data_IF_942485961980
#
_entry.id   IF_942485961980
#
_cell.length_a   1.000
_cell.length_b   1.000
_cell.length_c   1.000
_cell.angle_alpha   90.00
_cell.angle_beta   90.00
_cell.angle_gamma   90.00
#
_symmetry.space_group_name_H-M   'P 1'
#
loop_
_entity.id
_entity.type
_entity.pdbx_description
1 polymer ?
#
# COMPACT_ATOMS: atom_id res chain seq x y z
N UNK A 1 28.06 -12.88 6.73
CA UNK A 1 27.52 -11.76 7.52
C UNK A 1 27.18 -10.78 6.21
N UNK A 2 27.78 -10.33 4.93
CA UNK A 2 27.75 -9.51 3.87
C UNK A 2 26.30 -10.09 3.24
N UNK A 3 25.95 -11.13 3.17
CA UNK A 3 24.54 -11.26 3.28
C UNK A 3 23.58 -11.25 3.70
N UNK A 4 23.28 -11.72 5.16
CA UNK A 4 22.47 -11.36 5.89
C UNK A 4 22.07 -9.50 6.29
N UNK A 5 23.27 -8.67 6.29
CA UNK A 5 22.86 -7.46 6.50
C UNK A 5 22.22 -6.49 4.69
N UNK A 6 22.72 -7.35 3.73
CA UNK A 6 22.02 -6.88 2.49
C UNK A 6 20.22 -7.30 2.78
N UNK A 7 19.91 -8.33 2.84
CA UNK A 7 18.67 -8.81 3.67
C UNK A 7 17.70 -7.62 4.65
N UNK A 8 18.68 -7.40 5.47
CA UNK A 8 18.53 -6.83 6.80
C UNK A 8 17.78 -5.30 5.96
N UNK A 9 18.68 -4.62 4.94
CA UNK A 9 18.57 -3.70 4.38
C UNK A 9 17.49 -3.12 3.79
N UNK A 10 17.03 -4.55 2.58
CA UNK A 10 15.85 -4.48 2.24
C UNK A 10 14.36 -4.64 2.89
N UNK A 11 14.48 -5.25 3.66
CA UNK A 11 13.33 -5.30 4.99
C UNK A 11 13.30 -4.05 5.67
N UNK A 12 13.89 -3.56 6.29
CA UNK A 12 14.43 -1.46 6.57
C UNK A 12 13.26 -1.44 5.38
N UNK A 13 13.92 -1.23 4.10
CA UNK A 13 13.85 -0.14 3.60
C UNK A 13 12.14 0.18 3.43
N UNK A 14 11.69 -1.10 3.02
CA UNK A 14 10.13 -1.75 2.83
C UNK A 14 9.49 -1.26 3.84
N UNK A 15 10.04 -1.60 5.17
CA UNK A 15 8.95 -0.70 6.45
C UNK A 15 9.20 0.61 6.25
N UNK A 16 10.16 1.19 5.82
CA UNK A 16 10.13 3.07 5.91
C UNK A 16 9.16 3.18 4.83
N UNK A 17 9.23 2.51 3.35
CA UNK A 17 8.23 2.84 2.27
C UNK A 17 7.12 2.52 3.03
N UNK A 18 6.75 1.55 3.80
CA UNK A 18 5.26 1.28 4.52
C UNK A 18 5.00 2.82 5.51
N UNK A 19 5.80 3.18 5.81
CA UNK A 19 5.51 4.57 7.02
C UNK A 19 5.34 5.79 6.61
N UNK A 20 6.42 6.19 5.12
CA UNK A 20 5.22 6.83 4.10
C UNK A 20 4.39 6.93 3.55
N UNK A 21 4.03 5.53 3.44
CA UNK A 21 3.10 5.40 2.85
C UNK A 21 1.63 5.92 3.92
N UNK A 22 1.65 5.51 4.67
CA UNK A 22 0.78 5.47 6.16
C UNK A 22 0.96 6.99 6.25
N UNK A 23 1.99 7.64 6.14
CA UNK A 23 1.95 9.21 6.38
C UNK A 23 1.21 9.95 5.56
N UNK A 24 1.35 9.33 3.92
CA UNK A 24 0.76 10.44 2.86
C UNK A 24 -0.92 9.59 3.29
N UNK A 25 -1.56 8.75 3.14
CA UNK A 25 -2.96 8.41 3.31
C UNK A 25 -3.63 9.28 4.70
N UNK A 26 -2.49 9.61 5.47
CA UNK A 26 -3.34 10.47 6.72
C UNK A 26 -3.25 11.36 6.90
N UNK A 27 -1.93 12.35 6.19
CA UNK A 27 -2.54 14.01 5.73
C UNK A 27 -3.07 14.44 4.36
N UNK A 28 -2.99 13.57 3.27
CA UNK A 28 -3.57 13.94 2.08
C UNK A 28 -4.44 13.26 1.86
N UNK A 29 -4.70 11.69 1.37
CA UNK A 29 -5.83 11.07 1.41
C UNK A 29 -7.30 11.00 2.18
N UNK A 30 -7.13 10.53 3.72
CA UNK A 30 -8.17 10.64 4.27
C UNK A 30 -8.76 11.96 4.63
N UNK A 31 -8.13 13.20 5.35
CA UNK A 31 -8.55 14.28 5.58
C UNK A 31 -9.46 14.87 3.88
N UNK A 32 -9.30 14.84 2.57
CA UNK A 32 -9.63 15.42 1.65
C UNK A 32 -10.68 14.54 1.09
N UNK A 33 -10.71 13.29 1.55
CA UNK A 33 -12.23 12.69 0.76
C UNK A 33 -11.80 11.85 -0.29
N UNK A 34 -10.65 11.61 -0.16
CA UNK A 34 -10.36 10.89 -1.60
C UNK A 34 -9.78 9.32 -1.43
N UNK A 35 -10.65 8.18 -2.75
CA UNK A 35 -10.06 6.96 -2.87
C UNK A 35 -9.69 6.71 -3.87
N UNK A 36 -7.98 6.30 -3.09
CA UNK A 36 -7.31 5.57 -4.51
C UNK A 36 -7.76 4.44 -5.00
N UNK A 37 -7.09 4.25 -6.18
CA UNK A 37 -7.08 3.18 -6.89
C UNK A 37 -6.96 1.87 -6.29
N UNK A 38 -7.63 0.74 -6.44
CA UNK A 38 -7.38 -0.64 -5.82
C UNK A 38 -8.59 -1.06 -4.64
N UNK A 39 -7.62 -1.89 -3.82
CA UNK A 39 -8.35 -1.75 -2.46
C UNK A 39 -8.15 -1.48 -1.54
N UNK A 40 -7.27 -0.58 -1.47
CA UNK A 40 -7.03 0.34 -0.48
C UNK A 40 -8.01 1.38 -0.57
N UNK A 41 -8.82 1.44 -1.78
CA UNK A 41 -10.22 2.82 -2.09
C UNK A 41 -10.72 2.09 -1.97
N UNK A 42 -11.38 1.27 -1.69
CA UNK A 42 -12.54 0.35 -1.17
C UNK A 42 -12.52 0.34 0.59
N UNK A 43 -11.29 0.03 0.63
CA UNK A 43 -11.13 0.43 2.33
C UNK A 43 -11.06 1.62 2.98
N UNK A 44 -10.98 2.78 1.83
CA UNK A 44 -11.07 4.34 2.21
C UNK A 44 -12.52 4.26 2.36
N UNK A 45 -12.94 4.09 1.49
CA UNK A 45 -15.25 4.18 1.28
C UNK A 45 -15.32 3.56 2.30
N UNK A 46 -14.86 2.65 2.91
CA UNK A 46 -15.45 1.63 3.98
C UNK A 46 -14.84 2.36 5.04
N UNK A 47 -13.76 2.72 5.53
CA UNK A 47 -13.59 4.20 6.63
C UNK A 47 -15.08 5.19 6.64
N UNK A 48 -15.11 5.68 5.67
CA UNK A 48 -15.85 6.59 5.55
C UNK A 48 -17.53 6.62 5.93
N UNK A 49 -17.44 5.72 5.51
CA UNK A 49 -19.07 5.14 5.50
C UNK A 49 -19.44 4.64 7.26
N UNK A 50 -18.44 3.42 7.41
CA UNK A 50 -18.87 2.54 8.87
C UNK A 50 -17.82 3.18 9.99
N UNK A 51 -16.90 3.66 9.71
CA UNK A 51 -15.68 4.19 10.45
C UNK A 51 -14.80 3.35 11.25
N UNK A 52 -14.76 2.29 10.38
CA UNK A 52 -13.35 1.23 10.48
C UNK A 52 -12.71 1.47 9.86
N UNK A 53 -11.03 1.54 10.62
CA UNK A 53 -9.61 2.21 10.08
C UNK A 53 -9.51 1.18 9.07
N UNK A 54 -8.55 1.61 7.72
CA UNK A 54 -7.71 1.18 7.13
C UNK A 54 -7.02 0.41 7.39
N UNK A 55 -6.00 0.74 8.88
CA UNK A 55 -4.81 0.03 8.64
C UNK A 55 -5.90 -1.27 9.30
N UNK A 56 -7.11 -1.52 9.92
CA UNK A 56 -7.30 -2.43 9.94
C UNK A 56 -7.50 -3.44 8.57
N UNK A 57 -8.47 -2.67 7.55
CA UNK A 57 -9.08 -3.12 6.59
C UNK A 57 -7.76 -3.91 5.66
N UNK A 58 -6.98 -2.94 5.88
CA UNK A 58 -5.69 -3.42 5.08
C UNK A 58 -5.22 -5.24 5.82
N UNK A 59 -4.98 -5.18 6.54
CA UNK A 59 -4.39 -5.93 7.30
C UNK A 59 -5.41 -7.53 6.76
N UNK A 60 -6.96 -7.21 7.00
CA UNK A 60 -7.82 -7.94 6.91
C UNK A 60 -8.09 -8.88 5.47
N UNK A 61 -7.65 -8.26 4.07
CA UNK A 61 -7.43 -8.17 3.01
C UNK A 61 -6.38 -8.99 2.52
N UNK A 62 -5.20 -7.90 2.60
CA UNK A 62 -4.27 -8.34 2.37
C UNK A 62 -3.27 -9.37 3.16
N UNK A 63 -3.63 -10.00 4.32
CA UNK A 63 -3.05 -11.11 5.08
C UNK A 63 -3.43 -12.28 4.36
N UNK A 64 -4.63 -12.64 3.94
CA UNK A 64 -4.66 -13.51 3.08
C UNK A 64 -4.38 -14.00 1.84
N UNK A 65 -4.25 -12.73 0.95
CA UNK A 65 -3.31 -12.71 0.07
C UNK A 65 -2.00 -12.90 -0.30
N UNK A 66 -1.36 -12.70 0.86
CA UNK A 66 0.19 -12.86 1.15
C UNK A 66 0.03 -14.15 1.22
N UNK A 67 -0.82 -14.97 2.19
CA UNK A 67 -0.91 -16.49 2.47
C UNK A 67 -0.89 -17.02 0.61
N UNK A 68 -1.98 -16.49 0.12
CA UNK A 68 -2.28 -16.79 -1.26
C UNK A 68 -1.32 -16.71 -1.97
N UNK A 69 -0.40 -15.20 -2.12
CA UNK A 69 1.38 -15.16 -3.03
C UNK A 69 2.21 -16.80 -2.21
N UNK A 70 2.17 -16.49 -1.17
CA UNK A 70 3.28 -17.51 -0.39
C UNK A 70 3.32 -18.81 -1.25
N UNK A 71 2.09 -19.18 -1.63
CA UNK A 71 1.78 -20.93 -2.14
C UNK A 71 2.26 -20.15 -3.41
N UNK A 72 1.93 -19.32 -4.43
CA UNK A 72 1.37 -19.65 -5.55
C UNK A 72 2.02 -18.79 -6.09
N UNK A 73 3.09 -17.76 -5.71
CA UNK A 73 3.62 -16.82 -6.36
C UNK A 73 5.03 -16.99 -6.07
N UNK A 74 5.42 -16.42 -5.41
CA UNK A 74 7.39 -16.46 -4.43
C UNK A 74 7.17 -16.42 -3.13
N UNK A 75 8.03 -16.85 -2.13
CA UNK A 75 7.96 -17.09 -0.93
C UNK A 75 8.81 -15.55 -0.33
N UNK A 76 9.44 -14.95 -1.52
CA UNK A 76 10.26 -13.90 -0.86
C UNK A 76 9.66 -12.56 -1.21
N UNK A 77 8.71 -12.21 -2.04
CA UNK A 77 7.99 -11.85 -2.72
C UNK A 77 6.95 -11.39 -0.96
N UNK A 78 5.99 -12.62 -1.02
CA UNK A 78 5.01 -12.83 -0.20
C UNK A 78 5.25 -12.64 1.50
N UNK A 79 6.88 -12.86 1.67
CA UNK A 79 7.14 -12.54 3.10
C UNK A 79 7.42 -10.59 2.91
N UNK A 80 7.72 -10.46 1.94
CA UNK A 80 8.14 -8.33 1.72
C UNK A 80 7.32 -7.93 1.36
N UNK A 81 6.19 -7.93 0.98
CA UNK A 81 4.71 -7.99 0.65
C UNK A 81 3.80 -7.21 1.86
N UNK A 82 3.96 -8.78 2.99
CA UNK A 82 3.30 -8.89 4.25
C UNK A 82 4.07 -8.15 5.19
N UNK A 83 5.68 -7.78 4.69
CA UNK A 83 5.96 -6.89 5.68
C UNK A 83 5.73 -5.82 5.26
N UNK A 84 5.51 -4.89 4.73
CA UNK A 84 4.61 -3.66 3.79
C UNK A 84 3.87 -3.80 4.44
N UNK A 85 2.44 -4.80 4.34
CA UNK A 85 1.25 -4.63 4.70
C UNK A 85 1.23 -3.97 6.20
N UNK A 86 1.82 -5.18 7.11
CA UNK A 86 1.80 -5.35 8.87
C UNK A 86 2.82 -3.78 8.93
N UNK A 87 3.73 -3.04 8.27
CA UNK A 87 4.12 -1.74 8.41
C UNK A 87 3.77 -0.84 8.23
N UNK A 88 2.69 -0.50 7.12
CA UNK A 88 1.63 0.03 6.89
C UNK A 88 0.88 0.32 7.97
N UNK A 89 -0.06 -0.79 8.23
CA UNK A 89 -1.35 -0.51 8.94
C UNK A 89 -0.55 -0.31 10.18
N UNK A 90 0.46 -0.92 11.16
CA UNK A 90 0.98 -0.39 11.97
C UNK A 90 1.30 1.23 12.60
N UNK A 91 1.92 1.76 11.53
CA UNK A 91 2.58 3.09 11.40
C UNK A 91 0.65 3.96 11.19
N UNK A 92 0.13 3.09 10.43
CA UNK A 92 -1.15 3.95 9.70
C UNK A 92 -2.24 4.08 11.70
N UNK A 93 -2.01 3.02 11.91
CA UNK A 93 -2.83 2.90 13.48
C UNK A 93 -1.93 4.05 14.55
N UNK A 94 -0.78 3.57 15.09
CA UNK A 94 -0.30 4.43 15.53
C UNK A 94 0.29 5.80 15.67
N UNK A 95 -0.45 6.19 13.77
CA UNK A 95 -0.50 7.82 13.64
C UNK A 95 -1.75 8.15 14.13
N UNK A 96 -2.92 7.30 14.19
CA UNK A 96 -4.08 7.30 15.24
C UNK A 96 -4.34 8.20 16.28
N UNK A 97 -3.34 7.53 17.05
CA UNK A 97 -3.00 7.49 18.36
C UNK A 97 -2.49 8.91 18.78
N UNK A 98 -1.71 9.35 17.75
CA UNK A 98 -0.85 10.46 17.73
C UNK A 98 -1.59 11.69 17.57
N UNK A 99 -1.30 12.92 18.05
CA UNK A 99 -2.10 14.32 17.56
C UNK A 99 -1.53 14.72 16.35
N UNK A 100 -0.78 14.15 15.44
CA UNK A 100 -0.72 14.68 13.94
C UNK A 100 -1.88 15.45 13.39
N UNK A 101 -3.21 15.45 13.91
CA UNK A 101 -3.99 15.90 13.33
C UNK A 101 -3.79 17.57 13.24
N UNK A 102 -3.11 18.37 13.53
CA UNK A 102 -2.30 19.44 13.33
C UNK A 102 -1.60 19.73 12.54
N UNK A 103 -1.16 18.54 11.64
CA UNK A 103 0.03 18.83 10.44
C UNK A 103 -1.60 18.26 8.76
N UNK A 104 -2.90 18.29 9.41
CA UNK A 104 -3.29 17.95 8.21
C UNK A 104 -3.73 18.94 7.25
N UNK A 105 -3.15 18.67 6.07
CA UNK A 105 -3.73 19.56 4.89
C UNK A 105 -5.25 19.52 4.47
N UNK A 106 -6.16 20.30 5.33
CA UNK A 106 -7.30 19.87 4.58
C UNK A 106 -7.72 21.27 3.13
N UNK A 107 -7.79 20.34 1.94
CA UNK A 107 -7.67 21.28 0.68
C UNK A 107 -9.18 22.26 0.75
N UNK A 108 -9.56 23.44 0.11
CA UNK A 108 -10.64 23.75 -0.42
C UNK A 108 -11.07 22.87 -1.21
N UNK A 109 -12.60 23.20 -1.62
CA UNK A 109 -13.50 21.91 -2.45
C UNK A 109 -12.92 21.90 -3.78
N UNK A 110 -12.01 22.85 -4.50
CA UNK A 110 -11.56 23.31 -6.11
C UNK A 110 -10.08 23.22 -6.00
N UNK A 111 -9.43 22.41 -4.69
CA UNK A 111 -7.95 22.51 -5.10
C UNK A 111 -7.50 20.98 -4.98
N UNK A 112 -6.49 20.75 -6.05
CA UNK A 112 -6.23 19.31 -6.58
C UNK A 112 -5.12 18.78 -6.23
N UNK A 113 -4.25 19.85 -5.25
CA UNK A 113 -3.12 20.15 -5.03
C UNK A 113 -3.07 18.85 -4.20
N UNK A 114 -3.48 18.43 -3.32
CA UNK A 114 -3.31 17.17 -2.32
C UNK A 114 -3.24 16.24 -2.80
N UNK A 115 -3.93 15.70 -4.28
CA UNK A 115 -4.58 14.67 -4.85
C UNK A 115 -3.03 14.38 -5.68
N UNK A 116 -2.62 15.42 -6.26
CA UNK A 116 -1.53 15.32 -6.98
C UNK A 116 0.31 15.02 -6.12
N UNK A 117 -0.23 15.80 -4.94
CA UNK A 117 1.06 14.74 -4.12
C UNK A 117 0.54 13.31 -3.59
N UNK A 118 -0.64 13.41 -2.87
CA UNK A 118 -0.73 12.03 -2.93
C UNK A 118 -0.41 10.87 -3.95
N UNK A 119 -1.11 10.94 -4.96
CA UNK A 119 -0.34 10.15 -6.17
C UNK A 119 0.96 10.18 -6.43
N UNK A 120 2.05 11.32 -6.33
CA UNK A 120 3.23 11.33 -6.65
C UNK A 120 4.00 10.30 -5.72
N UNK A 121 3.52 10.46 -4.14
CA UNK A 121 4.05 9.35 -3.08
C UNK A 121 3.88 8.29 -3.47
N UNK A 122 2.75 8.15 -3.75
CA UNK A 122 2.27 6.46 -4.07
C UNK A 122 2.67 6.08 -4.79
N UNK A 123 3.15 6.60 -6.08
CA UNK A 123 3.61 6.57 -7.39
C UNK A 123 5.17 5.97 -7.12
N UNK A 124 5.61 6.71 -6.54
CA UNK A 124 7.36 7.08 -5.88
C UNK A 124 7.06 5.57 -4.96
N UNK A 125 6.45 5.28 -4.00
CA UNK A 125 6.30 4.27 -2.90
C UNK A 125 6.18 2.57 -3.49
N UNK A 126 5.26 2.87 -4.47
CA UNK A 126 5.09 1.70 -5.42
C UNK A 126 6.42 1.44 -6.54
N UNK A 127 6.45 2.32 -6.80
CA UNK A 127 8.13 2.15 -7.86
C UNK A 127 8.87 1.39 -7.45
N UNK A 128 9.40 1.74 -6.01
CA UNK A 128 10.41 1.21 -5.12
C UNK A 128 10.14 0.24 -4.72
N UNK A 129 8.75 -0.46 -4.49
CA UNK A 129 7.93 -2.20 -3.86
C UNK A 129 8.36 -2.35 -5.06
N UNK A 130 8.10 -1.99 -5.96
CA UNK A 130 8.15 -2.95 -7.49
C UNK A 130 9.88 -3.56 -7.29
N UNK A 131 10.94 -2.31 -7.39
CA UNK A 131 12.40 -2.67 -7.47
C UNK A 131 12.54 -3.46 -6.54
N UNK A 132 11.85 -3.44 -5.32
CA UNK A 132 12.11 -4.53 -4.03
C UNK A 132 11.96 -5.81 -4.57
N UNK A 133 11.13 -6.12 -5.03
CA UNK A 133 10.39 -7.71 -5.74
C UNK A 133 9.09 -7.58 -4.51
N UNK A 134 8.61 -6.23 -4.48
CA UNK A 134 7.33 -6.84 -3.01
C UNK A 134 6.50 -5.64 -3.65
N UNK A 135 5.10 -5.41 -3.11
CA UNK A 135 3.93 -5.07 -3.55
C UNK A 135 3.54 -3.85 -2.15
N UNK A 136 2.70 -3.06 -3.08
CA UNK A 136 1.19 -2.54 -1.85
C UNK A 136 0.51 -3.43 -1.54
N UNK A 137 0.67 -4.95 -1.96
CA UNK A 137 -0.58 -5.43 -1.55
C UNK A 137 -1.73 -5.27 -2.38
N UNK A 138 -2.73 -5.90 -2.18
CA UNK A 138 -4.30 -6.04 -2.90
C UNK A 138 -4.25 -5.90 -4.47
N UNK A 139 -4.77 -5.69 -5.02
CA UNK A 139 -4.89 -5.88 -6.91
C UNK A 139 -3.86 -5.91 -7.61
N UNK A 140 -2.39 -5.70 -7.24
CA UNK A 140 -1.29 -6.14 -7.85
C UNK A 140 -0.51 -7.19 -7.12
N UNK A 141 -0.87 -8.17 -6.13
CA UNK A 141 -0.98 -9.63 -5.92
C UNK A 141 -1.44 -10.34 -6.83
N UNK A 142 -3.10 -9.69 -6.87
CA UNK A 142 -3.89 -10.53 -8.51
C UNK A 142 -3.15 -10.73 -9.34
N UNK A 143 -2.58 -9.22 -10.05
CA UNK A 143 -2.05 -8.94 -11.47
C UNK A 143 -1.14 -9.82 -11.47
N UNK A 144 0.03 -10.06 -10.56
CA UNK A 144 1.21 -10.66 -10.98
C UNK A 144 1.14 -12.22 -10.80
N UNK A 145 -0.11 -12.83 -10.11
CA UNK A 145 0.09 -13.99 -10.13
C UNK A 145 -0.98 -14.67 -11.78
N UNK A 146 -1.44 -13.63 -11.95
CA UNK A 146 -2.46 -13.66 -13.35
C UNK A 146 -1.26 -13.56 -14.56
N UNK A 147 -0.63 -12.71 -14.47
CA UNK A 147 0.52 -12.46 -15.36
C UNK A 147 1.83 -13.87 -15.37
N UNK A 148 2.10 -14.54 -14.41
CA UNK A 148 2.68 -15.92 -14.28
C UNK A 148 1.93 -17.09 -14.94
N UNK A 149 0.74 -16.93 -14.59
CA UNK A 149 -0.52 -18.49 -15.26
C UNK A 149 -0.76 -17.77 -16.60
N UNK A 150 -0.83 -17.09 -17.22
CA UNK A 150 -1.11 -16.48 -18.69
C UNK A 150 0.28 -15.35 -18.62
N UNK A 151 1.50 -15.83 -19.50
CA UNK A 151 1.90 -14.76 -20.16
C UNK A 151 1.94 -14.07 -21.01
N UNK A 152 0.80 -14.14 -22.19
CA UNK A 152 0.05 -13.89 -22.69
C UNK A 152 -1.13 -12.71 -22.69
N UNK A 153 -1.34 -12.41 -21.61
CA UNK A 153 -2.37 -11.61 -20.87
C UNK A 153 -1.30 -10.56 -20.59
N UNK A 154 -1.65 -9.42 -21.44
CA UNK A 154 -0.95 -7.94 -21.36
C UNK A 154 -2.23 -7.13 -20.28
N UNK A 155 -1.77 -6.87 -19.33
CA UNK A 155 -2.51 -5.92 -18.65
C UNK A 155 -3.56 -5.19 -19.16
N UNK A 156 -2.82 -4.46 -20.24
CA UNK A 156 -3.27 -3.09 -21.17
C UNK A 156 -4.17 -4.09 -22.30
N UNK A 157 -4.32 -5.15 -22.34
CA UNK A 157 -5.24 -5.00 -23.62
C UNK A 157 -6.38 -5.62 -22.97
N UNK A 158 -6.59 -6.04 -21.74
CA UNK A 158 -7.68 -6.36 -21.14
C UNK A 158 -8.63 -5.34 -20.44
N UNK A 159 -7.96 -4.09 -20.95
CA UNK A 159 -8.56 -2.48 -20.47
C UNK A 159 -9.30 -1.79 -21.73
N UNK A 160 -8.61 -2.46 -23.08
CA UNK A 160 -8.99 -1.65 -24.08
C UNK A 160 -10.44 -2.68 -24.73
#
# INVERSE_FOLDING_TARGET
MKKIISKAKEYAFVIVLGAVLALDYRLFIVENNFAPAGINGIATMIQYKCGFSIGYMSLIINVPLCVFAFFFIDKKYAAKTLTFCVAYSLFYLLMGSWDIQRFKYVAADTDVFPAVIAGAICGVVSGFLYKASASTGGTDVVSKFLRIKKPQWNFFTSLS
#
